data_IF_303894471340
#
_entry.id   IF_303894471340
#
_cell.length_a   1.000
_cell.length_b   1.000
_cell.length_c   1.000
_cell.angle_alpha   90.00
_cell.angle_beta   90.00
_cell.angle_gamma   90.00
#
_symmetry.space_group_name_H-M   'P 1'
#
loop_
_entity.id
_entity.type
_entity.pdbx_description
1 polymer ?
#
# COMPACT_ATOMS: atom_id res chain seq x y z
N UNK A 1 -12.83 -7.15 -26.22
CA UNK A 1 -12.85 -6.24 -24.98
C UNK A 1 -13.14 -7.12 -23.33
N UNK A 2 -12.48 -7.96 -23.29
CA UNK A 2 -12.74 -8.81 -21.99
C UNK A 2 -13.14 -8.26 -20.70
N UNK A 3 -14.19 -8.32 -19.89
CA UNK A 3 -14.98 -8.11 -19.08
C UNK A 3 -13.88 -8.21 -17.93
N UNK A 4 -13.64 -6.91 -17.25
CA UNK A 4 -12.84 -6.41 -15.65
C UNK A 4 -12.94 -7.90 -15.03
N UNK A 5 -14.50 -7.97 -14.59
CA UNK A 5 -14.49 -9.10 -13.81
C UNK A 5 -14.05 -10.68 -14.31
N UNK A 6 -14.31 -11.01 -15.46
CA UNK A 6 -13.69 -12.32 -16.16
C UNK A 6 -12.53 -11.95 -16.03
N UNK A 7 -11.92 -11.18 -15.91
CA UNK A 7 -10.26 -11.29 -16.35
C UNK A 7 -9.83 -11.51 -14.95
N UNK A 8 -10.30 -11.26 -13.50
CA UNK A 8 -10.06 -11.28 -12.59
C UNK A 8 -10.55 -12.90 -11.66
N UNK A 9 -11.48 -13.15 -12.40
CA UNK A 9 -11.79 -14.39 -12.35
C UNK A 9 -10.77 -15.66 -13.19
N UNK A 10 -10.32 -15.32 -14.30
CA UNK A 10 -9.26 -16.12 -15.03
C UNK A 10 -7.78 -16.23 -13.86
N UNK A 11 -7.49 -14.70 -13.35
CA UNK A 11 -6.35 -14.62 -12.91
C UNK A 11 -6.44 -15.14 -11.37
N UNK A 12 -7.42 -15.05 -11.10
CA UNK A 12 -7.93 -16.33 -9.53
C UNK A 12 -7.73 -17.56 -9.57
N UNK A 13 -8.71 -18.60 -10.87
CA UNK A 13 -8.39 -19.64 -10.65
C UNK A 13 -6.90 -20.04 -11.53
N UNK A 14 -5.98 -19.48 -11.92
CA UNK A 14 -4.64 -19.55 -12.54
C UNK A 14 -3.45 -19.62 -10.76
N UNK A 15 -3.98 -18.83 -10.11
CA UNK A 15 -3.50 -18.52 -8.88
C UNK A 15 -4.01 -19.98 -7.77
N UNK A 16 -5.18 -20.23 -7.80
CA UNK A 16 -5.16 -21.69 -6.79
C UNK A 16 -4.74 -22.92 -7.68
N UNK A 17 -4.46 -23.25 -9.16
CA UNK A 17 -3.77 -24.25 -9.44
C UNK A 17 -2.67 -24.36 -9.35
N UNK A 18 -1.87 -22.91 -9.65
CA UNK A 18 -0.54 -22.72 -9.06
C UNK A 18 -0.05 -23.25 -7.89
N UNK A 19 -1.32 -22.77 -6.49
CA UNK A 19 -0.56 -23.05 -4.94
C UNK A 19 -1.38 -24.87 -4.99
N UNK A 20 -2.52 -25.37 -5.73
CA UNK A 20 -2.52 -26.75 -5.18
C UNK A 20 -1.44 -27.98 -5.82
N UNK A 21 -0.80 -27.23 -7.07
CA UNK A 21 0.76 -27.86 -6.98
C UNK A 21 2.07 -27.70 -6.37
N UNK A 22 2.03 -26.88 -5.55
CA UNK A 22 3.00 -27.12 -4.43
C UNK A 22 3.22 -27.96 -3.35
N UNK A 23 4.47 -28.64 -2.78
CA UNK A 23 4.20 -29.43 -1.55
C UNK A 23 3.46 -29.01 -0.41
N UNK A 24 2.95 -29.71 0.07
CA UNK A 24 2.02 -29.30 1.49
C UNK A 24 2.64 -28.29 2.34
N UNK A 25 4.09 -28.18 2.80
CA UNK A 25 4.56 -27.89 3.64
C UNK A 25 5.05 -26.12 3.15
N UNK A 26 4.92 -25.81 1.70
CA UNK A 26 4.66 -24.42 1.31
C UNK A 26 3.47 -24.09 0.84
N UNK A 27 2.59 -24.93 0.51
CA UNK A 27 1.31 -24.67 0.50
C UNK A 27 0.14 -23.93 1.66
N UNK A 28 0.93 -24.28 2.62
CA UNK A 28 -0.22 -23.19 3.86
C UNK A 28 1.04 -21.98 3.75
N UNK A 29 2.31 -21.38 3.57
CA UNK A 29 3.26 -20.30 3.15
C UNK A 29 2.27 -19.39 2.47
N UNK A 30 1.98 -20.85 1.12
CA UNK A 30 1.19 -19.42 -0.24
C UNK A 30 -0.22 -19.44 0.44
N UNK A 31 -0.89 -20.19 0.84
CA UNK A 31 -2.03 -19.75 1.29
C UNK A 31 -2.30 -18.51 2.29
N UNK A 32 -1.19 -18.23 3.20
CA UNK A 32 -1.55 -16.88 4.22
C UNK A 32 -0.63 -16.08 3.25
N UNK A 33 0.15 -16.16 2.38
CA UNK A 33 0.46 -14.49 1.39
C UNK A 33 -0.50 -14.80 0.28
N UNK A 34 -1.31 -15.74 -0.22
CA UNK A 34 -2.53 -15.22 -0.85
C UNK A 34 -3.74 -14.30 -0.61
N UNK A 35 -3.51 -14.46 0.72
CA UNK A 35 -4.89 -13.68 1.39
C UNK A 35 -4.28 -12.41 1.88
N UNK A 36 -3.19 -11.79 1.87
CA UNK A 36 -1.89 -10.58 1.75
C UNK A 36 -2.36 -9.87 1.00
N UNK A 37 -2.97 -8.64 1.20
CA UNK A 37 -3.90 -7.61 -0.08
C UNK A 37 -2.31 -6.66 -0.17
N UNK A 38 -1.42 -7.19 -1.10
CA UNK A 38 0.03 -6.48 -0.94
C UNK A 38 -0.32 -5.16 -1.90
N UNK A 39 -0.03 -3.82 -1.72
CA UNK A 39 -0.51 -2.42 -2.54
C UNK A 39 1.25 -2.36 -2.77
N UNK A 40 1.32 -1.77 -4.30
CA UNK A 40 2.52 -1.28 -4.55
C UNK A 40 2.85 0.47 -4.86
N UNK A 41 3.20 0.89 -3.54
CA UNK A 41 3.06 2.36 -3.65
C UNK A 41 4.37 2.98 -3.69
N UNK A 42 4.55 3.68 -4.34
CA UNK A 42 5.70 4.22 -4.71
C UNK A 42 6.34 5.31 -3.43
N UNK A 43 7.43 5.14 -2.35
CA UNK A 43 7.25 5.53 -1.48
C UNK A 43 8.70 6.52 -1.84
N UNK A 44 8.98 7.88 -1.67
CA UNK A 44 10.52 8.72 -1.34
C UNK A 44 11.61 7.98 -1.13
N UNK A 45 12.85 8.29 -1.53
CA UNK A 45 13.73 6.88 0.03
C UNK A 45 14.05 7.66 0.88
N UNK A 46 13.89 8.97 1.34
CA UNK A 46 14.47 9.42 2.81
C UNK A 46 13.07 9.05 3.50
N UNK A 47 11.69 8.54 3.21
CA UNK A 47 10.39 8.19 3.66
C UNK A 47 10.60 6.61 3.72
N UNK A 48 11.34 6.12 2.96
CA UNK A 48 11.26 4.43 3.10
C UNK A 48 12.59 4.18 4.26
N UNK A 49 13.82 5.23 4.28
CA UNK A 49 14.32 5.12 5.24
C UNK A 49 14.13 5.18 6.84
N UNK A 50 13.40 6.39 6.71
CA UNK A 50 13.12 6.53 8.31
C UNK A 50 11.91 5.49 8.85
N UNK A 51 11.31 4.85 8.05
CA UNK A 51 9.69 3.58 8.35
C UNK A 51 11.25 2.41 8.36
N UNK A 52 12.16 2.39 7.75
CA UNK A 52 13.29 1.34 7.97
C UNK A 52 13.53 1.16 9.14
N UNK A 53 14.29 2.42 9.68
CA UNK A 53 14.97 2.74 10.80
C UNK A 53 14.28 2.72 12.33
N UNK A 54 12.76 3.33 12.35
CA UNK A 54 11.39 3.07 12.97
C UNK A 54 11.67 1.78 13.38
N UNK A 55 11.04 0.82 12.06
CA UNK A 55 11.00 -0.10 12.29
C UNK A 55 12.08 -1.66 12.74
N UNK A 56 13.32 -0.94 12.69
CA UNK A 56 13.88 -1.79 13.30
C UNK A 56 14.22 -1.49 14.44
N UNK A 57 14.11 -0.40 15.28
CA UNK A 57 14.37 -0.10 16.56
C UNK A 57 13.20 -0.56 17.19
N UNK A 58 11.83 -0.60 16.53
CA UNK A 58 10.86 -1.08 17.25
C UNK A 58 10.52 -2.98 17.71
N UNK A 59 11.81 -3.63 16.94
CA UNK A 59 11.40 -4.64 16.28
C UNK A 59 10.21 -5.23 15.68
N UNK A 60 9.76 -3.87 14.75
CA UNK A 60 8.67 -4.27 14.17
C UNK A 60 8.63 -4.36 12.74
N UNK A 61 7.46 -4.81 11.35
CA UNK A 61 7.63 -4.96 10.14
C UNK A 61 7.51 -3.36 9.63
N UNK A 62 8.23 -3.06 8.27
CA UNK A 62 8.05 -1.97 7.52
C UNK A 62 6.33 -1.68 7.22
N UNK A 63 6.05 -3.18 6.80
CA UNK A 63 4.68 -3.11 6.24
C UNK A 63 3.69 -3.02 7.60
N UNK A 64 3.39 -3.44 8.65
CA UNK A 64 2.89 -3.11 9.97
C UNK A 64 2.98 -1.60 10.26
N UNK A 65 3.99 -0.79 10.36
CA UNK A 65 3.85 0.48 10.76
C UNK A 65 3.99 1.38 9.65
N UNK A 66 3.90 0.96 8.28
CA UNK A 66 3.48 1.92 7.24
C UNK A 66 2.01 1.69 7.53
N UNK A 67 1.42 0.86 7.30
CA UNK A 67 -0.22 0.52 7.85
C UNK A 67 -0.85 1.34 8.86
N UNK A 68 -0.07 1.19 10.16
CA UNK A 68 -0.57 1.67 11.44
C UNK A 68 -0.42 3.24 10.72
N UNK A 69 0.61 3.30 10.31
CA UNK A 69 0.65 5.34 10.02
C UNK A 69 -0.29 5.86 8.92
N UNK A 70 -0.78 4.86 8.09
CA UNK A 70 -1.57 5.42 7.20
C UNK A 70 -3.18 4.91 7.78
N UNK A 71 -3.51 4.29 8.70
CA UNK A 71 -4.57 4.26 9.29
C UNK A 71 -4.39 5.97 10.19
N UNK A 72 -3.78 6.16 11.20
CA UNK A 72 -3.55 7.15 11.77
C UNK A 72 -3.88 8.47 11.05
N UNK A 73 -3.23 8.14 10.05
CA UNK A 73 -2.98 9.58 9.29
C UNK A 73 -5.07 9.67 8.45
N UNK A 74 -5.55 8.60 8.06
CA UNK A 74 -7.07 8.62 8.07
C UNK A 74 -7.55 9.25 9.18
N UNK A 75 -7.28 8.45 10.31
CA UNK A 75 -8.38 9.25 11.48
C UNK A 75 -8.15 10.57 11.31
N UNK A 76 -6.95 10.99 11.35
CA UNK A 76 -6.90 12.60 11.41
C UNK A 76 -7.09 13.21 10.73
N UNK A 77 -7.43 13.12 9.74
CA UNK A 77 -8.29 13.50 8.44
C UNK A 77 -9.50 13.38 8.57
N UNK A 78 -10.19 12.45 8.73
CA UNK A 78 -11.60 12.52 8.96
C UNK A 78 -11.86 13.20 10.55
N UNK A 79 -10.64 13.33 11.47
CA UNK A 79 -10.91 14.68 12.86
C UNK A 79 -11.21 15.94 12.48
N UNK A 80 -10.50 16.25 11.03
CA UNK A 80 -10.48 17.56 10.54
C UNK A 80 -8.77 17.90 11.51
N UNK A 81 -8.24 16.89 12.02
CA UNK A 81 -7.05 17.71 12.26
C UNK A 81 -5.48 18.08 11.34
N UNK A 82 -6.24 17.48 9.96
CA UNK A 82 -5.36 17.70 8.89
C UNK A 82 -5.90 18.27 7.84
N UNK A 83 -5.15 19.54 7.05
CA UNK A 83 -6.16 19.94 5.78
C UNK A 83 -4.99 19.40 4.76
N UNK A 84 -5.45 18.60 3.85
CA UNK A 84 -4.82 18.15 2.51
C UNK A 84 -4.49 19.58 1.36
N UNK A 85 -5.08 20.33 1.96
CA UNK A 85 -5.60 21.45 0.79
C UNK A 85 -4.32 22.25 0.61
N UNK A 86 -3.33 22.83 1.66
CA UNK A 86 -2.25 23.46 1.40
C UNK A 86 -1.14 22.50 0.61
N UNK A 87 -1.45 21.15 0.82
CA UNK A 87 -0.51 19.99 0.03
C UNK A 87 -0.53 19.61 -1.46
N UNK A 88 -1.98 20.45 -1.42
CA UNK A 88 -2.36 19.71 -3.07
C UNK A 88 -2.15 20.69 -4.25
N UNK A 89 -1.40 20.03 -5.45
CA UNK A 89 -1.10 20.41 -6.60
C UNK A 89 -1.62 19.68 -7.79
N UNK A 90 -1.46 20.73 -8.70
CA UNK A 90 -2.54 20.25 -10.13
C UNK A 90 -1.47 19.20 -10.43
N UNK A 91 -2.21 18.03 -11.32
CA UNK A 91 -1.26 17.30 -11.64
C UNK A 91 -1.86 17.20 -13.28
N UNK A 92 -0.30 16.26 -13.43
CA UNK A 92 0.10 15.99 -14.81
C UNK A 92 -0.70 15.22 -15.34
N UNK A 93 -1.15 14.58 -14.54
CA UNK A 93 -1.70 13.05 -15.52
C UNK A 93 -3.31 13.22 -15.65
N UNK A 94 -3.71 12.93 -16.65
CA UNK A 94 -5.73 13.06 -16.95
C UNK A 94 -6.36 12.32 -16.04
N UNK A 95 -5.77 11.64 -15.57
CA UNK A 95 -6.73 10.99 -14.31
C UNK A 95 -7.05 11.58 -12.96
N UNK A 96 -6.04 12.50 -12.54
CA UNK A 96 -6.47 12.80 -11.23
C UNK A 96 -6.05 14.16 -11.63
N UNK A 97 -7.22 15.30 -10.93
CA UNK A 97 -7.17 16.56 -10.85
C UNK A 97 -5.97 17.39 -9.79
N UNK A 98 -5.42 16.72 -8.62
CA UNK A 98 -4.35 17.25 -7.66
C UNK A 98 -3.56 15.32 -7.39
N UNK A 99 -2.40 15.80 -7.34
CA UNK A 99 -1.57 15.35 -6.36
C UNK A 99 -0.93 15.81 -5.36
N UNK A 100 -0.95 15.08 -4.19
CA UNK A 100 0.01 15.98 -2.92
C UNK A 100 1.29 16.06 -2.94
N UNK A 101 2.02 17.16 -2.81
CA UNK A 101 3.02 17.84 -2.95
C UNK A 101 3.78 17.28 -1.27
N UNK A 102 4.91 16.09 -1.45
CA UNK A 102 5.50 15.82 0.39
C UNK A 102 6.29 16.58 0.65
N UNK A 103 7.40 17.37 -0.36
CA UNK A 103 7.83 18.14 -0.19
C UNK A 103 7.55 19.42 1.02
N UNK A 104 6.17 19.40 0.56
CA UNK A 104 5.44 20.78 1.61
C UNK A 104 5.47 20.28 2.98
N UNK A 105 5.39 18.70 2.95
CA UNK A 105 4.66 17.93 4.42
C UNK A 105 6.36 18.72 5.64
N UNK A 106 7.25 18.48 5.14
CA UNK A 106 8.82 19.16 5.98
C UNK A 106 8.16 20.68 6.73
N UNK A 107 7.77 21.34 6.08
CA UNK A 107 7.87 22.89 6.33
C UNK A 107 6.73 22.65 7.10
N UNK A 108 5.37 22.03 7.99
CA UNK A 108 4.41 22.32 8.81
C UNK A 108 4.50 21.99 10.55
#
# INVERSE_FOLDING_TARGET
MVDPAVADMLSDMERRKRIANLPKSKQSKARKDAVRHKVGLDLPPALHDSLRQIAEGEHISISSLAAFFAQRGIEDYEEGKFDLSPHKRLSRCARFEYVLDLAKLEKS
#
